data_IF_659739286366
#
_entry.id   IF_659739286366
#
_cell.length_a   1.000
_cell.length_b   1.000
_cell.length_c   1.000
_cell.angle_alpha   90.00
_cell.angle_beta   90.00
_cell.angle_gamma   90.00
#
_symmetry.space_group_name_H-M   'P 1'
#
loop_
_entity.id
_entity.type
_entity.pdbx_description
1 polymer ?
#
# COMPACT_ATOMS: atom_id res chain seq x y z
N UNK A 1 -51.73 -29.30 -11.07
CA UNK A 1 -51.63 -27.96 -10.37
C UNK A 1 -50.04 -27.44 -10.22
N UNK A 2 -50.30 -26.60 -11.41
CA UNK A 2 -49.06 -26.02 -11.43
C UNK A 2 -49.52 -24.45 -11.65
N UNK A 3 -48.67 -24.34 -9.86
CA UNK A 3 -48.88 -22.63 -9.43
C UNK A 3 -47.49 -22.24 -10.10
N UNK A 4 -47.57 -21.66 -11.39
CA UNK A 4 -46.65 -20.42 -11.34
C UNK A 4 -47.02 -19.23 -10.53
N UNK A 5 -45.47 -18.62 -10.01
CA UNK A 5 -44.93 -18.31 -9.36
C UNK A 5 -44.69 -16.89 -10.27
N UNK A 6 -46.02 -15.93 -11.20
CA UNK A 6 -45.26 -14.50 -12.16
C UNK A 6 -45.77 -14.00 -10.51
N UNK A 7 -44.29 -13.01 -10.38
CA UNK A 7 -43.91 -11.90 -9.49
C UNK A 7 -43.47 -11.10 -10.31
N UNK A 8 -44.44 -10.53 -11.32
CA UNK A 8 -44.54 -9.12 -11.55
C UNK A 8 -44.56 -8.42 -10.26
N UNK A 9 -43.45 -8.02 -10.23
CA UNK A 9 -43.85 -6.58 -9.24
C UNK A 9 -44.45 -5.36 -10.21
N UNK A 10 -45.84 -5.71 -9.98
CA UNK A 10 -47.00 -4.23 -10.05
C UNK A 10 -46.80 -3.01 -9.34
N UNK A 11 -46.52 -2.43 -10.02
CA UNK A 11 -46.50 -0.84 -9.12
C UNK A 11 -47.75 -0.04 -8.41
N UNK A 12 -48.81 -1.30 -8.61
CA UNK A 12 -50.42 -1.35 -7.97
C UNK A 12 -49.95 -1.71 -6.73
N UNK A 13 -49.16 -2.09 -6.12
CA UNK A 13 -48.97 -2.95 -4.70
C UNK A 13 -48.41 -1.78 -3.98
N UNK A 14 -47.62 -0.58 -4.33
CA UNK A 14 -46.89 0.78 -3.49
C UNK A 14 -47.75 1.62 -3.95
N UNK A 15 -49.17 1.55 -3.26
CA UNK A 15 -50.30 2.83 -2.70
C UNK A 15 -49.83 4.01 -3.48
N UNK A 16 -49.48 4.03 -4.85
CA UNK A 16 -49.09 5.68 -4.89
C UNK A 16 -50.20 5.58 -6.39
N UNK A 17 -51.61 6.06 -5.43
CA UNK A 17 -52.61 6.67 -6.60
C UNK A 17 -52.53 7.20 -7.77
N UNK A 18 -50.87 8.06 -7.97
CA UNK A 18 -50.60 8.85 -8.65
C UNK A 18 -49.03 8.95 -8.60
N UNK A 19 -48.24 8.60 -9.71
CA UNK A 19 -47.19 8.76 -9.47
C UNK A 19 -46.74 10.49 -10.60
N UNK A 20 -46.41 11.18 -9.35
CA UNK A 20 -46.26 12.57 -10.11
C UNK A 20 -44.30 12.37 -10.93
N UNK A 21 -44.41 13.03 -12.02
CA UNK A 21 -43.45 13.14 -12.58
C UNK A 21 -42.02 13.87 -11.54
N UNK A 22 -40.90 13.86 -11.13
CA UNK A 22 -39.88 14.46 -10.60
C UNK A 22 -40.18 14.34 -9.09
N UNK A 23 -41.17 13.25 -8.66
CA UNK A 23 -40.85 12.81 -7.35
C UNK A 23 -39.62 12.10 -6.64
N UNK A 24 -38.49 12.79 -6.44
CA UNK A 24 -37.42 12.13 -6.25
C UNK A 24 -37.68 11.77 -4.45
N UNK A 25 -37.64 10.83 -4.20
CA UNK A 25 -38.33 9.62 -2.85
C UNK A 25 -37.61 10.91 -1.56
N UNK A 26 -38.28 11.90 -1.01
CA UNK A 26 -37.95 12.17 0.48
C UNK A 26 -37.79 10.74 1.32
N UNK A 27 -36.48 10.10 1.08
CA UNK A 27 -36.68 9.16 2.69
C UNK A 27 -36.88 9.65 4.51
N UNK A 28 -38.18 10.16 4.37
CA UNK A 28 -38.68 10.53 5.38
C UNK A 28 -38.13 9.47 6.48
N UNK A 29 -37.48 9.79 7.52
CA UNK A 29 -36.48 9.22 8.33
C UNK A 29 -37.63 8.80 9.48
N UNK A 30 -38.03 7.95 9.40
CA UNK A 30 -39.56 7.67 10.15
C UNK A 30 -38.91 7.83 11.55
N UNK A 31 -39.58 8.91 12.23
CA UNK A 31 -39.67 9.98 13.45
C UNK A 31 -40.29 9.38 14.48
N UNK A 32 -41.19 8.24 14.37
CA UNK A 32 -41.92 7.50 15.30
C UNK A 32 -41.09 6.14 15.73
N UNK A 33 -40.55 6.03 16.55
CA UNK A 33 -39.27 4.55 17.22
C UNK A 33 -40.93 3.59 17.85
N UNK A 34 -42.08 3.86 17.49
CA UNK A 34 -43.28 3.54 19.09
C UNK A 34 -43.81 3.00 17.68
N UNK A 35 -43.89 2.68 16.68
CA UNK A 35 -44.97 1.36 15.57
C UNK A 35 -44.07 0.19 15.18
N UNK A 36 -44.29 -0.69 16.27
CA UNK A 36 -43.49 -2.12 16.39
C UNK A 36 -43.98 -3.14 14.89
N UNK A 37 -45.05 -2.71 14.45
CA UNK A 37 -46.05 -3.82 13.55
C UNK A 37 -45.97 -3.65 12.47
N UNK A 38 -45.31 -2.39 11.51
CA UNK A 38 -45.01 -2.52 10.25
C UNK A 38 -43.92 -3.25 9.40
N UNK A 39 -44.35 -4.54 9.09
CA UNK A 39 -43.38 -5.41 8.22
C UNK A 39 -43.09 -4.90 7.17
N UNK A 40 -43.25 -3.63 6.49
CA UNK A 40 -42.53 -3.34 5.06
C UNK A 40 -41.20 -2.74 5.25
N UNK A 41 -40.33 -2.17 6.07
CA UNK A 41 -39.15 -1.59 6.32
C UNK A 41 -37.93 -2.53 6.72
N UNK A 42 -38.08 -3.46 6.69
CA UNK A 42 -36.88 -4.41 6.69
C UNK A 42 -35.89 -4.10 5.65
N UNK A 43 -35.55 -3.03 5.18
CA UNK A 43 -33.95 -2.69 4.69
C UNK A 43 -33.12 -3.37 5.67
N UNK A 44 -32.06 -3.78 5.10
CA UNK A 44 -30.91 -4.19 5.50
C UNK A 44 -30.24 -2.72 6.30
N UNK A 45 -30.89 -2.26 7.85
CA UNK A 45 -30.03 -1.46 7.92
C UNK A 45 -28.68 -2.63 8.47
N UNK A 46 -27.90 -3.08 8.09
CA UNK A 46 -26.81 -3.51 8.62
C UNK A 46 -26.15 -1.63 9.24
N UNK A 47 -25.84 -1.77 10.53
CA UNK A 47 -25.33 -0.34 10.93
C UNK A 47 -23.77 -0.24 9.89
N UNK A 48 -23.42 -0.78 8.57
CA UNK A 48 -21.89 -0.51 8.30
C UNK A 48 -22.41 0.77 7.15
N UNK A 49 -23.71 0.95 6.59
CA UNK A 49 -24.15 1.90 5.94
C UNK A 49 -25.20 3.06 6.31
N UNK A 50 -24.78 3.54 6.78
CA UNK A 50 -26.26 5.12 7.34
C UNK A 50 -25.42 5.92 6.56
N UNK A 51 -26.54 5.94 5.29
CA UNK A 51 -26.38 7.28 4.39
C UNK A 51 -26.69 8.34 5.15
N UNK A 52 -25.54 9.37 5.35
CA UNK A 52 -25.50 10.29 6.22
C UNK A 52 -25.30 11.22 5.12
N UNK A 53 -27.18 11.72 4.87
CA UNK A 53 -26.95 12.87 4.55
C UNK A 53 -26.89 14.18 5.35
N UNK A 54 -25.91 14.95 4.91
CA UNK A 54 -25.65 16.08 5.88
C UNK A 54 -26.48 17.26 5.01
N UNK A 55 -27.21 17.91 5.97
CA UNK A 55 -27.57 19.35 4.84
C UNK A 55 -26.99 20.01 4.39
N UNK A 56 -27.89 20.89 3.47
CA UNK A 56 -27.16 21.72 2.35
C UNK A 56 -27.72 23.02 2.68
N UNK A 57 -27.04 23.95 2.99
CA UNK A 57 -27.55 25.14 3.37
C UNK A 57 -27.98 25.93 2.26
N UNK A 58 -29.03 27.04 2.32
CA UNK A 58 -29.50 27.74 1.45
C UNK A 58 -28.95 29.19 1.56
N UNK A 59 -28.26 30.15 0.64
CA UNK A 59 -27.96 31.26 0.34
C UNK A 59 -28.47 32.33 -0.59
N UNK A 60 -29.42 33.09 -1.04
CA UNK A 60 -29.54 33.92 -1.67
C UNK A 60 -28.64 35.58 -1.35
N UNK A 61 -27.88 35.73 -2.66
CA UNK A 61 -26.98 36.76 -2.81
C UNK A 61 -26.18 37.19 -1.23
N UNK A 62 -25.27 36.16 -1.18
CA UNK A 62 -24.21 36.21 0.09
C UNK A 62 -23.61 37.18 -0.58
N UNK A 63 -22.80 37.59 0.48
CA UNK A 63 -21.67 38.82 0.77
C UNK A 63 -21.02 37.47 0.47
N UNK A 64 -19.67 38.43 0.03
CA UNK A 64 -18.07 37.56 0.18
C UNK A 64 -17.87 36.62 1.23
N UNK A 65 -17.57 35.40 0.80
CA UNK A 65 -17.08 34.30 1.56
C UNK A 65 -18.51 33.83 2.56
N UNK A 66 -19.91 34.64 2.90
CA UNK A 66 -20.62 34.26 3.28
C UNK A 66 -20.75 32.70 3.27
N UNK A 67 -21.11 32.20 2.32
CA UNK A 67 -21.89 31.21 2.24
C UNK A 67 -20.93 30.05 2.16
N UNK A 68 -19.56 30.36 2.29
CA UNK A 68 -18.68 29.15 2.46
C UNK A 68 -17.83 29.42 4.17
N UNK A 69 -18.59 30.47 4.80
CA UNK A 69 -18.04 29.64 6.23
C UNK A 69 -17.67 29.08 7.15
N UNK A 70 -16.87 29.04 7.82
CA UNK A 70 -16.92 28.01 8.84
C UNK A 70 -17.78 26.65 9.34
N UNK A 71 -18.51 27.98 9.95
CA UNK A 71 -19.88 27.19 10.47
C UNK A 71 -20.55 26.36 9.79
N UNK A 72 -20.74 27.39 8.27
CA UNK A 72 -21.65 26.57 7.46
C UNK A 72 -20.87 25.17 6.75
N UNK A 73 -19.66 25.03 6.68
CA UNK A 73 -18.88 24.56 6.32
C UNK A 73 -18.76 23.10 7.53
N UNK A 74 -18.79 23.38 8.53
CA UNK A 74 -18.98 22.14 9.94
C UNK A 74 -20.55 21.87 10.10
N UNK A 75 -21.45 22.35 9.82
CA UNK A 75 -22.45 22.01 10.10
C UNK A 75 -23.65 21.53 8.81
N UNK A 76 -22.87 21.63 7.72
CA UNK A 76 -23.76 21.26 6.13
C UNK A 76 -22.87 20.11 5.04
N UNK A 77 -22.93 19.83 4.37
CA UNK A 77 -22.53 19.04 3.43
C UNK A 77 -22.22 19.75 2.07
N UNK A 78 -22.76 21.13 2.05
CA UNK A 78 -23.02 21.94 1.23
C UNK A 78 -23.36 22.91 1.30
N UNK A 79 -23.97 24.04 -0.09
CA UNK A 79 -24.48 25.37 0.15
C UNK A 79 -24.45 25.25 -1.37
N UNK A 80 -26.66 25.50 -1.49
CA UNK A 80 -26.86 26.20 -2.55
C UNK A 80 -27.40 27.64 -2.60
N UNK A 81 -26.10 28.28 -3.43
CA UNK A 81 -26.16 29.41 -3.86
C UNK A 81 -27.42 30.22 -4.88
N UNK A 82 -28.03 31.28 -5.01
CA UNK A 82 -28.93 31.53 -5.90
C UNK A 82 -28.71 33.06 -5.63
N UNK A 83 -28.36 33.64 -7.25
CA UNK A 83 -27.77 35.20 -7.49
C UNK A 83 -29.30 36.15 -8.04
N UNK A 84 -29.33 37.04 -7.83
CA UNK A 84 -30.41 37.95 -7.74
C UNK A 84 -29.65 38.89 -9.33
N UNK A 85 -28.25 39.33 -8.85
CA UNK A 85 -27.41 40.29 -9.68
C UNK A 85 -25.99 39.21 -10.13
N UNK A 86 -25.35 39.88 -10.98
CA UNK A 86 -24.19 39.36 -11.52
C UNK A 86 -23.05 38.95 -10.70
N UNK A 87 -22.19 37.97 -10.81
CA UNK A 87 -21.26 37.61 -10.14
C UNK A 87 -21.18 37.31 -8.56
N UNK A 88 -20.64 35.98 -8.12
CA UNK A 88 -20.08 36.18 -6.52
C UNK A 88 -18.96 35.20 -6.11
N UNK A 89 -17.89 36.19 -5.34
CA UNK A 89 -16.88 35.11 -5.05
C UNK A 89 -17.05 34.51 -3.63
N UNK A 90 -16.61 33.11 -3.95
CA UNK A 90 -16.61 32.37 -2.24
C UNK A 90 -15.08 31.76 -2.67
N UNK A 91 -14.56 32.05 -0.94
CA UNK A 91 -13.23 31.43 -0.84
C UNK A 91 -13.73 30.39 0.44
N UNK A 92 -13.82 28.96 0.13
CA UNK A 92 -14.26 28.00 1.12
C UNK A 92 -13.01 27.93 2.50
N UNK A 93 -13.66 28.32 3.64
CA UNK A 93 -12.93 29.05 5.24
C UNK A 93 -12.29 27.21 5.27
N UNK A 94 -11.76 27.01 5.96
CA UNK A 94 -11.22 25.55 6.70
C UNK A 94 -12.19 25.18 8.08
N UNK A 95 -12.19 23.70 7.67
CA UNK A 95 -13.13 23.42 8.48
C UNK A 95 -12.55 23.09 10.20
N UNK A 96 -13.12 23.25 11.16
CA UNK A 96 -13.05 23.04 12.88
C UNK A 96 -12.16 22.62 12.79
N UNK A 97 -12.65 21.06 12.42
CA UNK A 97 -11.73 19.78 12.87
C UNK A 97 -11.12 19.58 11.23
N UNK A 98 -10.06 19.91 11.37
CA UNK A 98 -8.87 19.93 10.06
C UNK A 98 -8.50 18.58 9.81
N UNK A 99 -8.69 17.39 9.93
CA UNK A 99 -9.26 16.17 9.62
C UNK A 99 -8.81 15.59 8.19
N UNK A 100 -8.17 15.08 7.44
CA UNK A 100 -8.42 14.56 6.25
C UNK A 100 -9.79 13.90 5.73
N UNK A 101 -10.61 14.61 4.99
CA UNK A 101 -11.82 13.47 4.04
C UNK A 101 -13.02 14.63 4.26
N UNK A 102 -12.66 15.93 4.63
CA UNK A 102 -14.21 16.42 5.13
C UNK A 102 -14.68 17.23 3.66
N UNK A 103 -15.98 16.90 2.94
CA UNK A 103 -16.50 17.04 1.91
C UNK A 103 -17.48 18.31 1.83
N UNK A 104 -17.27 19.09 0.70
CA UNK A 104 -18.26 20.28 0.67
C UNK A 104 -18.71 20.37 -0.23
N UNK A 105 -19.87 20.80 -1.30
CA UNK A 105 -20.19 20.84 -2.15
C UNK A 105 -21.33 22.22 -2.43
N UNK A 106 -20.84 22.89 -3.29
CA UNK A 106 -21.23 24.47 -3.53
C UNK A 106 -22.08 24.23 -5.16
N UNK A 107 -23.64 24.52 -5.13
CA UNK A 107 -24.46 24.57 -6.05
C UNK A 107 -24.90 26.03 -6.78
N UNK A 108 -24.61 26.28 -8.19
CA UNK A 108 -25.09 27.75 -8.55
C UNK A 108 -26.80 27.08 -8.83
N UNK A 109 -27.61 27.76 -8.05
CA UNK A 109 -29.11 27.69 -8.53
C UNK A 109 -29.40 29.00 -9.01
N UNK A 110 -28.72 29.24 -10.04
CA UNK A 110 -28.93 31.09 -10.89
C UNK A 110 -29.86 30.67 -11.70
N UNK A 111 -31.26 30.81 -11.63
CA UNK A 111 -32.32 30.63 -12.47
C UNK A 111 -32.05 31.47 -13.67
N UNK A 112 -31.62 32.48 -13.86
CA UNK A 112 -31.17 33.20 -15.25
C UNK A 112 -30.34 33.09 -16.23
N UNK A 113 -29.68 31.93 -15.71
CA UNK A 113 -28.37 31.77 -16.53
C UNK A 113 -27.43 32.73 -16.74
N UNK A 114 -27.27 33.59 -16.27
CA UNK A 114 -26.36 34.86 -16.58
C UNK A 114 -25.22 35.18 -15.09
N UNK A 115 -25.63 34.68 -14.48
CA UNK A 115 -24.74 34.92 -13.18
C UNK A 115 -23.41 33.66 -12.75
N UNK A 116 -22.82 33.96 -12.37
CA UNK A 116 -21.70 33.01 -12.31
C UNK A 116 -21.21 33.37 -10.84
N UNK A 117 -20.96 32.06 -10.16
CA UNK A 117 -20.13 32.38 -8.85
C UNK A 117 -18.56 31.45 -9.29
N UNK A 118 -17.43 32.53 -8.32
CA UNK A 118 -16.28 31.94 -8.46
C UNK A 118 -15.98 31.18 -7.08
N UNK A 119 -15.67 29.95 -7.06
CA UNK A 119 -15.60 29.06 -5.31
C UNK A 119 -13.75 28.70 -5.62
N UNK A 120 -12.69 28.99 -4.96
CA UNK A 120 -11.49 29.26 -4.92
C UNK A 120 -11.05 29.10 -6.48
N UNK A 121 -11.45 29.82 -6.61
CA UNK A 121 -11.07 29.88 -8.33
C UNK A 121 -11.42 29.26 -9.69
N UNK A 122 -12.87 28.66 -8.96
CA UNK A 122 -13.44 27.76 -10.37
C UNK A 122 -14.90 28.66 -10.07
N UNK A 123 -15.27 28.88 -11.59
CA UNK A 123 -16.31 29.22 -11.66
C UNK A 123 -17.34 28.51 -12.65
N UNK A 124 -18.18 28.53 -11.45
CA UNK A 124 -19.87 27.70 -11.72
C UNK A 124 -20.71 28.79 -12.22
N UNK A 125 -21.26 28.03 -13.21
CA UNK A 125 -22.70 28.44 -14.10
C UNK A 125 -24.04 28.23 -13.65
N UNK A 126 -24.91 28.48 -13.98
CA UNK A 126 -26.32 28.65 -13.56
C UNK A 126 -26.63 26.83 -13.23
N UNK A 127 -26.87 26.11 -12.74
CA UNK A 127 -27.14 24.53 -12.62
C UNK A 127 -26.19 23.77 -12.38
N UNK A 128 -24.55 24.71 -12.20
CA UNK A 128 -23.46 23.38 -11.84
C UNK A 128 -23.12 23.48 -10.61
N UNK A 129 -22.45 22.72 -10.25
CA UNK A 129 -21.78 22.61 -8.94
C UNK A 129 -20.28 21.67 -8.67
N UNK A 130 -19.99 21.76 -7.64
CA UNK A 130 -18.38 21.65 -7.47
C UNK A 130 -18.15 20.74 -6.07
N UNK A 131 -17.76 20.03 -5.77
CA UNK A 131 -17.76 19.12 -4.70
C UNK A 131 -15.96 19.63 -4.65
N UNK A 132 -15.96 19.50 -3.24
CA UNK A 132 -14.61 19.92 -2.72
C UNK A 132 -14.55 18.89 -1.63
N UNK A 133 -13.01 18.35 -1.11
CA UNK A 133 -12.33 17.14 -0.33
C UNK A 133 -11.39 18.71 0.32
N UNK A 134 -11.56 18.44 1.44
CA UNK A 134 -10.34 19.34 2.70
C UNK A 134 -9.22 18.23 2.78
N UNK A 135 -7.96 18.10 2.07
CA UNK A 135 -6.85 17.36 2.49
C UNK A 135 -6.15 17.22 3.73
N UNK A 136 -6.75 18.00 5.00
CA UNK A 136 -5.74 18.33 6.24
C UNK A 136 -5.05 20.24 5.97
N UNK A 137 -4.55 20.45 4.81
CA UNK A 137 -4.43 22.08 4.79
C UNK A 137 -5.02 22.75 3.74
N UNK A 138 -5.75 22.48 2.45
CA UNK A 138 -6.57 23.29 1.34
C UNK A 138 -7.78 22.29 1.38
N UNK A 139 -8.63 23.55 0.62
CA UNK A 139 -9.99 22.29 0.02
C UNK A 139 -9.28 22.23 -1.66
N UNK A 140 -9.44 20.66 -1.73
CA UNK A 140 -8.98 20.47 -3.88
C UNK A 140 -10.45 20.44 -4.19
N UNK A 141 -10.82 20.99 -5.25
CA UNK A 141 -11.48 20.51 -6.31
C UNK A 141 -11.13 19.18 -6.43
N UNK A 142 -12.37 18.09 -6.22
CA UNK A 142 -12.69 16.97 -7.15
C UNK A 142 -13.16 17.13 -8.02
N UNK A 143 -12.12 16.78 -9.37
CA UNK A 143 -12.32 16.76 -10.27
C UNK A 143 -12.29 15.33 -11.21
N UNK A 144 -11.95 14.67 -10.49
CA UNK A 144 -12.52 13.01 -10.83
C UNK A 144 -13.97 12.73 -10.26
N UNK A 145 -14.86 12.65 -11.04
CA UNK A 145 -16.16 12.23 -10.75
C UNK A 145 -16.58 10.83 -11.75
N UNK A 146 -15.86 10.25 -12.37
CA UNK A 146 -16.00 9.25 -13.07
C UNK A 146 -14.57 8.61 -13.33
N UNK A 147 -14.85 7.26 -13.60
CA UNK A 147 -13.33 6.30 -13.62
C UNK A 147 -12.70 6.59 -14.84
N UNK A 148 -13.11 7.08 -15.33
CA UNK A 148 -11.86 7.49 -17.25
C UNK A 148 -11.39 8.81 -16.50
N UNK A 149 -11.44 9.52 -15.49
CA UNK A 149 -10.85 10.69 -15.34
C UNK A 149 -9.51 10.28 -14.25
N UNK A 150 -9.20 9.07 -13.87
CA UNK A 150 -8.61 7.85 -12.96
C UNK A 150 -7.54 7.94 -14.22
N UNK A 151 -6.28 8.39 -14.32
CA UNK A 151 -5.31 8.22 -15.42
C UNK A 151 -5.07 6.90 -14.43
N UNK A 152 -5.21 5.54 -15.07
CA UNK A 152 -4.32 4.43 -15.29
C UNK A 152 -3.36 4.55 -16.38
N UNK A 153 -2.08 4.25 -15.93
CA UNK A 153 -0.99 4.40 -17.35
C UNK A 153 -0.15 2.47 -16.92
N UNK A 154 -1.16 1.11 -16.94
CA UNK A 154 -0.32 0.48 -16.80
C UNK A 154 1.52 0.20 -17.25
N UNK A 155 2.14 -0.64 -16.45
CA UNK A 155 3.47 -0.29 -16.72
C UNK A 155 3.66 -1.58 -18.16
N UNK A 156 2.75 -1.85 -18.45
CA UNK A 156 3.12 -2.43 -19.93
C UNK A 156 2.07 -2.70 -20.71
N UNK A 157 1.95 -2.70 -21.84
CA UNK A 157 0.62 -3.21 -22.71
C UNK A 157 -0.09 -4.26 -22.69
N UNK A 158 -1.45 -3.85 -22.25
CA UNK A 158 -2.51 -4.84 -22.03
C UNK A 158 -2.51 -5.53 -23.48
N UNK A 159 -2.08 -6.51 -23.62
CA UNK A 159 -2.02 -8.09 -25.31
C UNK A 159 -3.43 -8.13 -25.31
N UNK A 160 -4.18 -8.93 -24.24
CA UNK A 160 -5.72 -8.86 -24.24
C UNK A 160 -6.77 -8.24 -25.22
N UNK A 161 -7.17 -9.02 -25.98
CA UNK A 161 -8.16 -8.94 -26.54
C UNK A 161 -9.93 -8.33 -26.52
N UNK A 162 -9.71 -8.76 -25.06
CA UNK A 162 -10.89 -9.11 -24.08
C UNK A 162 -10.66 -8.40 -22.54
N UNK A 163 -12.03 -8.21 -22.07
CA UNK A 163 -11.83 -7.66 -20.91
C UNK A 163 -11.38 -8.80 -19.95
N UNK A 164 -12.36 -10.22 -20.14
CA UNK A 164 -11.77 -11.07 -18.98
C UNK A 164 -10.17 -11.27 -19.17
N UNK A 165 -9.96 -11.39 -20.19
CA UNK A 165 -8.38 -11.73 -20.62
C UNK A 165 -7.17 -10.30 -19.95
N UNK A 166 -7.87 -9.83 -19.92
CA UNK A 166 -7.16 -8.14 -19.78
C UNK A 166 -7.02 -8.17 -18.04
N UNK A 167 -8.13 -8.30 -17.55
CA UNK A 167 -8.20 -8.41 -16.12
C UNK A 167 -7.36 -9.53 -15.52
N UNK A 168 -7.51 -10.96 -16.19
CA UNK A 168 -6.17 -12.08 -15.83
C UNK A 168 -5.23 -11.35 -16.17
N UNK A 169 -4.41 -10.94 -16.95
CA UNK A 169 -3.21 -10.04 -17.34
C UNK A 169 -2.61 -9.15 -16.38
N UNK A 170 -3.69 -8.21 -15.88
CA UNK A 170 -3.52 -7.51 -15.33
C UNK A 170 -3.64 -7.73 -13.85
N UNK A 171 -4.37 -9.18 -13.09
CA UNK A 171 -3.94 -9.73 -11.72
C UNK A 171 -2.58 -10.54 -11.64
N UNK A 172 -2.22 -11.26 -12.75
CA UNK A 172 -1.13 -11.56 -12.61
C UNK A 172 0.21 -10.53 -13.49
N UNK A 173 -0.11 -9.34 -13.50
CA UNK A 173 1.03 -8.20 -13.06
C UNK A 173 1.21 -7.84 -11.88
N UNK A 174 0.84 -8.45 -10.76
CA UNK A 174 1.10 -8.28 -9.25
C UNK A 174 1.88 -8.78 -8.56
N UNK A 175 3.32 -8.00 -8.65
CA UNK A 175 4.23 -8.91 -8.12
C UNK A 175 4.42 -9.41 -6.29
N UNK A 176 3.84 -10.77 -6.35
CA UNK A 176 4.49 -11.28 -5.48
C UNK A 176 6.17 -10.90 -4.20
N UNK A 177 5.70 -10.47 -3.57
CA UNK A 177 7.30 -10.34 -2.72
C UNK A 177 7.35 -11.67 -1.93
N UNK A 178 8.05 -12.69 -2.60
CA UNK A 178 8.86 -13.97 -1.84
C UNK A 178 10.05 -13.23 -0.87
N UNK A 179 9.79 -14.16 0.42
CA UNK A 179 10.88 -14.23 1.39
C UNK A 179 11.11 -15.80 1.31
N UNK A 180 12.82 -16.37 1.19
CA UNK A 180 12.73 -17.80 1.17
C UNK A 180 14.21 -18.06 2.27
N UNK A 181 14.11 -18.76 3.19
CA UNK A 181 15.24 -19.20 3.97
C UNK A 181 16.26 -20.05 3.26
N UNK A 182 17.32 -19.82 3.37
CA UNK A 182 18.53 -20.64 3.15
C UNK A 182 19.30 -21.84 4.40
N UNK A 183 19.10 -22.17 4.88
CA UNK A 183 19.66 -22.74 5.41
C UNK A 183 21.83 -22.75 5.43
N UNK A 184 22.72 -22.42 6.47
CA UNK A 184 24.10 -22.39 6.38
C UNK A 184 24.75 -23.34 6.16
N UNK A 185 23.99 -24.34 6.24
CA UNK A 185 24.56 -26.38 5.92
C UNK A 185 24.30 -26.06 4.37
N UNK A 186 23.49 -26.00 4.03
CA UNK A 186 23.80 -25.68 1.94
C UNK A 186 24.84 -25.20 1.63
N UNK A 187 25.22 -24.09 2.41
CA UNK A 187 26.50 -23.53 1.34
C UNK A 187 27.93 -24.03 1.68
N UNK A 188 28.86 -24.15 0.40
CA UNK A 188 30.06 -24.47 0.20
C UNK A 188 31.07 -23.18 0.93
N UNK A 189 32.51 -23.53 1.03
CA UNK A 189 33.47 -23.11 1.22
C UNK A 189 33.81 -21.34 -0.02
N UNK A 190 34.18 -20.21 0.62
CA UNK A 190 34.79 -19.53 -0.36
C UNK A 190 36.18 -19.71 0.16
N UNK A 191 36.69 -18.62 -0.41
CA UNK A 191 38.17 -18.06 -0.71
C UNK A 191 38.77 -18.40 0.59
N UNK A 192 38.67 -17.72 1.86
CA UNK A 192 38.14 -18.31 3.26
C UNK A 192 37.77 -18.46 4.15
N UNK A 193 37.62 -19.71 4.27
CA UNK A 193 36.44 -20.43 4.52
C UNK A 193 36.29 -19.80 6.24
N UNK A 194 35.08 -19.66 6.47
CA UNK A 194 34.67 -20.00 8.71
C UNK A 194 34.84 -20.69 8.67
N UNK A 195 34.77 -21.67 10.51
CA UNK A 195 34.88 -22.24 10.62
C UNK A 195 34.05 -23.42 10.14
N UNK A 196 34.26 -24.77 10.16
CA UNK A 196 33.48 -25.99 9.97
C UNK A 196 31.88 -25.63 10.44
N UNK A 197 30.61 -26.49 10.10
CA UNK A 197 29.44 -26.56 10.66
C UNK A 197 29.54 -26.75 12.05
N UNK A 198 28.50 -26.64 12.77
CA UNK A 198 28.68 -26.99 14.28
C UNK A 198 27.09 -26.71 14.56
N UNK A 199 26.63 -27.58 15.40
CA UNK A 199 25.35 -27.50 16.18
C UNK A 199 25.34 -26.54 17.55
N UNK A 200 25.20 -25.22 16.88
CA UNK A 200 24.94 -24.46 18.68
C UNK A 200 23.42 -24.75 19.99
N UNK A 201 24.19 -25.24 20.84
CA UNK A 201 23.40 -25.91 21.77
C UNK A 201 22.82 -25.36 22.78
N UNK A 202 21.79 -24.82 23.50
CA UNK A 202 20.93 -24.63 24.70
C UNK A 202 20.34 -25.56 25.16
N UNK A 203 19.02 -24.69 25.09
CA UNK A 203 17.84 -25.73 25.23
C UNK A 203 17.35 -26.15 24.05
N UNK A 204 17.20 -25.16 22.98
CA UNK A 204 16.99 -25.55 21.83
C UNK A 204 18.61 -26.00 21.04
N UNK A 205 18.19 -26.34 19.57
CA UNK A 205 19.47 -26.21 18.66
C UNK A 205 19.56 -25.77 17.62
N UNK A 206 20.47 -25.13 16.94
CA UNK A 206 20.62 -24.24 15.62
C UNK A 206 21.97 -24.81 14.70
N UNK A 207 21.71 -25.25 13.61
CA UNK A 207 23.36 -25.22 12.80
C UNK A 207 23.96 -23.73 12.15
N UNK A 208 25.23 -23.45 12.79
CA UNK A 208 25.33 -22.35 12.78
C UNK A 208 27.11 -22.89 11.94
N UNK A 209 27.70 -21.53 11.16
CA UNK A 209 29.00 -21.59 11.06
C UNK A 209 29.30 -20.69 11.58
N UNK A 210 30.63 -20.23 12.48
CA UNK A 210 31.17 -19.37 13.02
C UNK A 210 32.37 -18.23 11.90
N UNK A 211 31.95 -17.07 11.80
CA UNK A 211 32.34 -16.10 11.12
C UNK A 211 33.24 -15.06 12.39
N UNK A 212 34.19 -15.10 11.41
CA UNK A 212 35.59 -14.30 12.39
C UNK A 212 35.59 -12.71 12.10
N UNK A 213 35.00 -11.83 13.52
CA UNK A 213 35.11 -10.51 13.33
C UNK A 213 36.51 -9.79 12.74
N UNK A 214 37.53 -10.92 13.06
CA UNK A 214 38.91 -9.90 12.34
C UNK A 214 39.77 -10.44 11.35
N UNK A 215 38.79 -11.24 10.45
CA UNK A 215 38.95 -11.59 8.84
C UNK A 215 38.07 -11.51 8.50
N UNK A 216 38.21 -11.48 6.79
CA UNK A 216 37.13 -11.54 6.05
C UNK A 216 37.37 -13.36 5.41
N UNK A 217 36.07 -13.62 5.89
CA UNK A 217 35.57 -14.98 5.65
C UNK A 217 34.29 -15.16 4.58
N UNK A 218 34.39 -15.88 3.66
CA UNK A 218 33.23 -16.15 2.91
C UNK A 218 32.76 -17.29 2.64
N UNK A 219 31.48 -17.56 2.11
CA UNK A 219 30.76 -19.30 1.86
C UNK A 219 29.59 -18.55 0.85
N UNK A 220 29.71 -19.42 -0.62
CA UNK A 220 29.01 -19.64 -1.27
C UNK A 220 27.86 -20.61 -1.40
N UNK A 221 26.65 -20.09 -2.23
CA UNK A 221 25.69 -21.00 -2.47
C UNK A 221 25.54 -20.69 -3.98
N UNK A 222 24.78 -21.87 -4.26
CA UNK A 222 23.97 -21.61 -5.56
C UNK A 222 22.57 -21.58 -5.53
N UNK A 223 21.93 -20.57 -5.48
CA UNK A 223 20.43 -20.38 -5.49
C UNK A 223 19.82 -20.20 -6.90
N UNK A 224 19.02 -21.58 -7.06
CA UNK A 224 18.36 -21.38 -8.49
C UNK A 224 16.76 -20.54 -8.44
N UNK A 225 17.54 -19.47 -9.64
CA UNK A 225 16.30 -18.17 -9.54
C UNK A 225 14.78 -18.82 -10.03
N UNK A 226 13.99 -18.72 -9.51
CA UNK A 226 12.61 -19.13 -9.85
C UNK A 226 12.12 -18.65 -11.04
N UNK A 227 11.27 -19.84 -11.91
CA UNK A 227 11.18 -19.45 -13.54
C UNK A 227 10.02 -18.48 -14.05
N UNK A 228 9.38 -18.02 -12.12
CA UNK A 228 9.09 -16.67 -13.02
C UNK A 228 9.14 -15.16 -11.94
N UNK A 229 10.23 -15.33 -11.92
CA UNK A 229 10.74 -14.16 -11.30
C UNK A 229 10.61 -13.39 -12.04
N UNK A 230 10.60 -12.15 -11.47
CA UNK A 230 10.62 -10.77 -11.92
C UNK A 230 11.65 -10.15 -11.09
N UNK A 231 11.99 -9.01 -12.15
CA UNK A 231 13.22 -8.37 -11.97
C UNK A 231 14.35 -8.88 -12.14
N UNK A 232 15.83 -7.95 -11.79
CA UNK A 232 16.97 -8.34 -11.90
C UNK A 232 17.65 -8.38 -10.78
N UNK A 233 17.14 -7.90 -9.57
CA UNK A 233 17.42 -7.39 -8.46
C UNK A 233 16.86 -8.66 -7.22
N UNK A 234 17.79 -8.90 -6.17
CA UNK A 234 17.43 -9.51 -4.99
C UNK A 234 17.48 -8.78 -3.46
N UNK A 235 17.09 -8.78 -2.24
CA UNK A 235 18.00 -8.45 -1.34
C UNK A 235 17.98 -9.34 -0.13
N UNK A 236 19.20 -9.00 0.38
CA UNK A 236 19.32 -10.37 1.34
C UNK A 236 19.21 -10.36 2.89
N UNK A 237 19.40 -10.55 3.66
CA UNK A 237 19.20 -10.77 5.51
C UNK A 237 19.86 -11.76 5.58
N UNK A 238 20.83 -11.74 6.49
CA UNK A 238 21.93 -12.87 7.42
C UNK A 238 20.99 -13.18 8.71
N UNK A 239 20.78 -14.24 8.91
CA UNK A 239 20.38 -14.87 10.49
C UNK A 239 21.65 -15.12 11.20
N UNK A 240 21.73 -14.72 12.10
CA UNK A 240 23.11 -14.75 12.94
C UNK A 240 22.41 -15.23 14.61
N UNK A 241 23.38 -15.62 15.36
CA UNK A 241 23.34 -16.19 16.81
C UNK A 241 24.56 -15.67 17.72
N UNK A 242 24.73 -14.85 18.51
CA UNK A 242 25.74 -15.01 19.79
C UNK A 242 26.37 -16.28 20.14
N UNK A 243 27.28 -16.54 19.33
CA UNK A 243 27.98 -18.07 19.88
C UNK A 243 29.07 -18.27 21.05
N UNK A 244 29.63 -16.74 21.39
CA UNK A 244 30.29 -16.28 22.34
C UNK A 244 29.78 -16.04 23.68
N UNK A 245 30.14 -15.97 24.95
CA UNK A 245 29.94 -15.87 25.81
C UNK A 245 29.53 -14.40 26.26
N UNK A 246 31.01 -13.35 25.83
CA UNK A 246 30.82 -11.94 25.58
C UNK A 246 29.65 -11.19 24.72
N UNK A 247 28.88 -10.50 25.28
CA UNK A 247 28.06 -10.13 24.09
C UNK A 247 28.41 -8.42 23.67
N UNK A 248 27.92 -8.77 22.50
CA UNK A 248 28.40 -7.17 21.74
C UNK A 248 27.92 -5.85 22.73
N UNK A 249 29.07 -4.91 22.74
CA UNK A 249 28.87 -3.68 23.33
C UNK A 249 27.75 -2.52 22.37
N UNK A 250 27.21 -1.83 23.41
CA UNK A 250 25.88 -1.10 22.47
C UNK A 250 27.17 -0.17 21.37
N UNK A 251 25.99 -0.54 20.23
CA UNK A 251 26.45 0.75 18.97
C UNK A 251 27.35 -0.34 18.24
N UNK A 252 28.10 -1.72 18.38
CA UNK A 252 28.77 -2.66 17.34
C UNK A 252 27.72 -3.12 16.76
N UNK A 253 28.73 -3.11 15.15
CA UNK A 253 27.49 -3.19 14.24
C UNK A 253 28.39 -4.81 13.81
N UNK A 254 27.34 -5.30 13.40
CA UNK A 254 27.72 -6.88 12.39
C UNK A 254 27.23 -7.01 11.14
N UNK A 255 28.27 -7.07 10.13
CA UNK A 255 28.18 -6.68 8.50
C UNK A 255 28.10 -7.83 7.85
N UNK A 256 27.43 -7.59 6.85
CA UNK A 256 28.03 -8.85 5.92
C UNK A 256 27.98 -8.03 4.45
N UNK A 257 28.86 -8.33 3.81
CA UNK A 257 28.66 -8.05 2.34
C UNK A 257 28.12 -9.09 1.37
N UNK A 258 27.23 -8.94 0.33
CA UNK A 258 26.77 -10.11 -0.32
C UNK A 258 26.51 -9.50 -1.78
N UNK A 259 27.34 -10.31 -2.90
CA UNK A 259 27.19 -10.09 -4.36
C UNK A 259 26.53 -11.52 -4.77
N UNK A 260 26.44 -11.45 -5.67
CA UNK A 260 26.41 -12.61 -6.84
C UNK A 260 26.18 -12.36 -8.62
N UNK A 261 26.42 -13.40 -9.45
CA UNK A 261 26.31 -13.48 -11.23
C UNK A 261 25.48 -14.37 -11.22
N UNK A 262 24.43 -14.50 -12.39
CA UNK A 262 23.92 -15.50 -13.05
C UNK A 262 24.47 -16.27 -14.03
N UNK A 263 24.15 -17.69 -13.90
CA UNK A 263 24.67 -18.68 -15.00
C UNK A 263 23.80 -19.23 -15.31
N UNK A 264 23.41 -18.57 -16.79
CA UNK A 264 22.44 -19.70 -17.82
C UNK A 264 23.08 -20.74 -18.63
N UNK A 265 22.42 -21.26 -19.61
CA UNK A 265 22.94 -22.43 -20.52
C UNK A 265 23.90 -22.56 -20.73
N UNK A 266 25.22 -22.49 -21.39
CA UNK A 266 26.72 -22.60 -21.98
C UNK A 266 27.38 -21.26 -21.37
N UNK A 267 26.84 -20.80 -20.14
CA UNK A 267 27.56 -19.31 -19.70
C UNK A 267 29.38 -20.18 -18.63
N UNK A 268 30.16 -19.31 -18.83
CA UNK A 268 30.75 -19.58 -18.07
C UNK A 268 31.01 -19.66 -16.50
N UNK A 269 31.09 -20.71 -15.62
CA UNK A 269 31.09 -20.77 -14.03
C UNK A 269 31.97 -19.62 -13.31
N UNK A 270 33.19 -18.82 -13.70
CA UNK A 270 33.80 -17.51 -14.32
C UNK A 270 33.47 -16.40 -14.37
N UNK A 271 32.07 -16.26 -14.56
CA UNK A 271 31.44 -14.48 -14.32
C UNK A 271 31.43 -13.87 -13.16
N UNK A 272 31.95 -12.62 -13.15
CA UNK A 272 32.10 -11.60 -12.30
C UNK A 272 30.99 -11.10 -11.71
N UNK A 273 30.86 -11.25 -10.55
CA UNK A 273 29.75 -11.08 -9.49
C UNK A 273 29.48 -9.75 -9.80
N UNK A 274 28.02 -9.26 -9.69
CA UNK A 274 27.62 -7.73 -9.38
C UNK A 274 28.32 -7.21 -8.20
N UNK A 275 27.72 -5.41 -7.97
CA UNK A 275 27.95 -4.69 -7.21
C UNK A 275 27.65 -5.14 -5.71
N UNK A 276 28.82 -5.60 -5.14
CA UNK A 276 28.39 -5.96 -3.37
C UNK A 276 27.30 -5.17 -2.88
N UNK A 277 26.45 -5.53 -2.16
CA UNK A 277 25.42 -5.05 -1.12
C UNK A 277 26.12 -5.36 0.60
N UNK A 278 25.67 -4.71 1.69
CA UNK A 278 26.06 -4.67 2.66
C UNK A 278 24.88 -5.01 3.25
N UNK A 279 24.18 -5.72 4.08
CA UNK A 279 23.22 -6.12 5.11
C UNK A 279 24.10 -5.92 6.43
N UNK A 280 23.51 -5.59 7.48
CA UNK A 280 23.74 -5.23 8.79
C UNK A 280 22.76 -5.07 9.61
N UNK A 281 23.44 -4.89 10.99
CA UNK A 281 22.36 -4.80 12.42
C UNK A 281 23.63 -3.93 13.12
N UNK A 282 23.10 -2.78 13.65
CA UNK A 282 23.56 -2.41 15.24
C UNK A 282 22.85 -3.29 16.07
N UNK A 283 24.09 -3.25 17.02
CA UNK A 283 23.58 -4.45 17.90
C UNK A 283 23.41 -3.28 19.12
N UNK A 284 22.37 -3.81 20.03
CA UNK A 284 22.49 -2.98 21.57
C UNK A 284 23.07 -4.02 22.38
N UNK A 285 23.09 -3.74 23.39
CA UNK A 285 23.66 -4.31 24.59
C UNK A 285 22.95 -5.15 25.66
N UNK A 286 21.65 -5.38 25.40
CA UNK A 286 20.63 -6.48 25.41
C UNK A 286 20.80 -7.36 25.00
N UNK A 287 21.63 -7.88 24.14
CA UNK A 287 21.85 -8.94 23.06
C UNK A 287 23.01 -9.87 24.19
N UNK A 288 22.74 -11.35 24.20
CA UNK A 288 23.65 -12.11 25.22
C UNK A 288 24.27 -13.38 24.30
N UNK A 289 24.59 -14.21 24.75
CA UNK A 289 24.79 -15.60 24.15
C UNK A 289 23.90 -16.30 23.99
N UNK A 290 23.78 -17.13 22.67
CA UNK A 290 22.67 -17.56 22.35
C UNK A 290 21.26 -16.78 21.97
N UNK A 291 21.18 -15.16 21.84
CA UNK A 291 20.17 -14.37 21.05
C UNK A 291 20.35 -14.67 19.58
N UNK A 292 19.34 -14.53 18.70
CA UNK A 292 19.02 -14.66 17.93
C UNK A 292 19.21 -13.33 17.08
N UNK A 293 19.85 -13.52 15.94
CA UNK A 293 20.00 -11.79 15.17
C UNK A 293 19.32 -11.71 13.75
N UNK A 294 18.68 -10.84 13.50
CA UNK A 294 18.76 -10.43 12.09
C UNK A 294 19.14 -9.82 11.81
N UNK A 295 20.11 -9.22 10.38
CA UNK A 295 20.29 -8.13 9.74
C UNK A 295 19.20 -7.58 8.93
N UNK A 296 19.03 -6.36 8.59
CA UNK A 296 18.12 -5.70 8.02
C UNK A 296 18.66 -6.32 6.46
N UNK A 297 17.30 -6.28 5.70
CA UNK A 297 17.79 -6.33 4.04
C UNK A 297 18.28 -5.52 3.75
N UNK A 298 19.49 -6.02 2.39
CA UNK A 298 20.43 -5.21 1.75
C UNK A 298 19.31 -4.15 1.36
N UNK A 299 20.19 -3.05 -0.04
CA UNK A 299 19.87 -2.23 -0.59
C UNK A 299 19.51 -3.68 -1.77
N UNK A 300 19.17 -3.45 -2.84
CA UNK A 300 18.58 -4.15 -4.29
C UNK A 300 20.06 -4.76 -4.39
N UNK A 301 20.26 -5.75 -4.77
CA UNK A 301 21.44 -6.60 -5.37
C UNK A 301 21.60 -6.73 -6.67
N UNK A 302 21.65 -5.87 -7.64
CA UNK A 302 21.80 -6.45 -9.03
C UNK A 302 22.66 -7.79 -9.28
N UNK A 303 22.12 -8.89 -9.54
CA UNK A 303 22.71 -9.75 -9.98
C UNK A 303 23.01 -9.58 -11.74
N UNK A 304 24.21 -9.70 -11.84
CA UNK A 304 24.93 -9.32 -13.46
C UNK A 304 23.66 -10.46 -14.32
N UNK A 305 22.91 -9.93 -15.69
CA UNK A 305 22.43 -10.69 -16.14
C UNK A 305 21.18 -12.56 -15.99
N UNK A 306 20.62 -11.89 -14.65
CA UNK A 306 19.98 -12.68 -14.12
C UNK A 306 18.78 -12.59 -15.09
N UNK A 307 18.20 -13.73 -15.12
CA UNK A 307 16.88 -14.46 -15.82
C UNK A 307 16.34 -15.30 -14.99
N UNK A 308 14.98 -15.88 -15.05
CA UNK A 308 14.19 -16.83 -14.50
C UNK A 308 14.87 -18.10 -14.82
N UNK A 309 14.88 -19.03 -13.85
CA UNK A 309 15.36 -20.39 -14.05
C UNK A 309 16.70 -20.67 -14.08
N UNK A 310 17.74 -19.59 -13.96
CA UNK A 310 18.83 -19.60 -13.90
C UNK A 310 19.95 -20.14 -12.12
N UNK A 311 20.90 -20.41 -12.99
CA UNK A 311 21.40 -20.24 -10.97
C UNK A 311 22.30 -19.49 -10.79
N UNK A 312 22.05 -19.14 -9.69
CA UNK A 312 23.08 -17.75 -9.05
C UNK A 312 23.83 -17.68 -8.27
N UNK A 313 25.05 -17.51 -8.25
CA UNK A 313 26.24 -17.89 -7.55
C UNK A 313 26.13 -16.11 -6.43
N UNK A 314 25.86 -16.84 -5.38
CA UNK A 314 25.96 -15.96 -3.77
C UNK A 314 26.92 -16.21 -3.64
N UNK A 315 27.37 -14.89 -3.19
CA UNK A 315 28.91 -14.70 -2.32
C UNK A 315 28.61 -13.79 -0.97
N UNK A 316 28.87 -14.75 0.42
CA UNK A 316 28.19 -14.23 1.62
C UNK A 316 29.26 -13.65 2.45
N UNK A 317 29.87 -12.50 2.67
CA UNK A 317 31.32 -12.21 2.57
C UNK A 317 30.85 -11.71 4.56
N UNK A 318 31.10 -11.82 5.76
CA UNK A 318 31.49 -11.28 6.90
C UNK A 318 32.96 -10.41 6.74
N UNK A 319 32.19 -9.19 6.67
CA UNK A 319 33.82 -8.12 6.38
C UNK A 319 34.11 -7.79 7.87
N UNK A 320 35.73 -7.92 7.47
CA UNK A 320 36.56 -7.73 8.50
C UNK A 320 36.80 -6.05 8.46
N UNK A 321 35.63 -4.91 8.50
CA UNK A 321 36.25 -3.80 7.66
C UNK A 321 35.69 -2.98 9.43
N UNK A 322 35.88 -1.43 8.82
CA UNK A 322 35.52 -0.66 10.08
C UNK A 322 33.73 -0.43 9.84
N UNK A 323 33.01 -1.35 9.06
CA UNK A 323 31.40 -1.25 9.24
C UNK A 323 30.96 -2.72 10.18
N UNK A 324 31.80 -3.81 10.08
CA UNK A 324 31.74 -5.04 11.34
C UNK A 324 32.55 -4.51 12.38
N UNK A 325 31.52 -3.45 13.38
CA UNK A 325 32.72 -3.15 14.41
C UNK A 325 32.51 -4.85 15.63
N UNK A 326 32.20 -5.81 15.41
CA UNK A 326 31.57 -7.10 16.38
C UNK A 326 32.88 -7.74 16.05
N UNK A 327 34.23 -7.54 16.63
CA UNK A 327 35.55 -8.36 16.54
C UNK A 327 35.33 -9.48 17.19
N UNK A 328 34.19 -10.12 17.82
CA UNK A 328 34.21 -11.71 18.07
C UNK A 328 33.53 -12.24 16.77
N UNK A 329 33.73 -13.94 17.08
CA UNK A 329 32.93 -14.48 16.20
C UNK A 329 31.54 -14.68 16.32
N UNK A 330 30.82 -14.69 15.25
CA UNK A 330 29.52 -15.45 15.54
C UNK A 330 28.86 -15.90 14.41
N UNK A 331 27.80 -16.34 15.14
CA UNK A 331 27.20 -17.95 14.61
C UNK A 331 26.19 -17.60 13.74
N UNK A 332 26.63 -17.84 12.06
CA UNK A 332 25.56 -17.58 10.98
C UNK A 332 24.79 -18.93 10.96
N UNK A 333 23.58 -18.99 11.12
CA UNK A 333 22.51 -20.12 10.70
C UNK A 333 22.09 -19.90 9.16
N UNK A 334 22.21 -19.23 8.54
CA UNK A 334 21.91 -18.41 6.56
C UNK A 334 21.18 -17.49 6.49
N UNK A 335 20.57 -17.13 5.33
CA UNK A 335 19.99 -16.09 4.95
C UNK A 335 18.61 -16.13 4.51
N UNK A 336 17.73 -15.23 4.57
CA UNK A 336 17.09 -15.34 3.97
C UNK A 336 17.17 -14.01 2.38
N UNK A 337 16.83 -14.85 1.42
CA UNK A 337 16.83 -14.14 -0.31
C UNK A 337 15.25 -13.60 -0.21
N UNK A 338 15.06 -12.19 -0.59
CA UNK A 338 13.85 -12.00 -1.12
C UNK A 338 13.98 -11.26 -2.31
N UNK A 339 12.83 -11.41 -3.07
CA UNK A 339 12.73 -11.12 -4.59
C UNK A 339 11.22 -11.49 -4.94
N UNK A 340 10.67 -10.65 -6.18
CA UNK A 340 9.74 -10.85 -7.00
C UNK A 340 9.19 -12.10 -7.72
N UNK A 341 8.24 -12.32 -7.74
CA UNK A 341 7.47 -13.33 -8.98
C UNK A 341 6.28 -13.12 -9.52
N UNK A 342 5.74 -13.24 -10.92
CA UNK A 342 4.65 -13.19 -11.15
C UNK A 342 3.78 -14.10 -10.73
#
# INVERSE_FOLDING_TARGET
MTGGWDRSINNREIGQKQPRNGAFLILKAATDPTDEHGVGDRGYNDDRYSLIVLPMALSTDPAVNAAVSTAIIDANGGVIITLTGAGNAQTLQAPTTVTPGTSFTVVSNDGNGANTIEVNGITLSAGEAQRFIWDGTAWIPVTAVDADDITFTPAGTIVATNVQAAIEELDGQHPTTITEFIPISAFINGSVAPDAAETLTSTNSVDIRQFSGTVNQDVKYVWEAPDDLLGGTITVSVICWISNATAPANGEIVAFSISGDSIGNSDLLSESAGGAQTSSLTADATYVQYDRLKTAFSSAITIVNLAAGESVNLDVIRLATTTDTYAQKIGVAGINVKYSRV
#
